data_IF_170116210146
#
_entry.id   IF_170116210146
#
_cell.length_a   1.000
_cell.length_b   1.000
_cell.length_c   1.000
_cell.angle_alpha   90.00
_cell.angle_beta   90.00
_cell.angle_gamma   90.00
#
_symmetry.space_group_name_H-M   'P 1'
#
loop_
_entity.id
_entity.type
_entity.pdbx_description
1 polymer ?
#
# COMPACT_ATOMS: atom_id res chain seq x y z
N UNK A 1 2.37 11.47 -21.29
CA UNK A 1 0.64 11.60 -21.56
C UNK A 1 0.23 10.38 -20.86
N UNK A 2 -1.09 10.99 -20.46
CA UNK A 2 -1.91 10.58 -19.34
C UNK A 2 -2.70 9.46 -20.40
N UNK A 3 -2.90 8.64 -19.58
CA UNK A 3 -4.24 7.66 -20.63
C UNK A 3 -5.22 8.03 -19.36
N UNK A 4 -6.44 8.37 -19.62
CA UNK A 4 -7.83 8.52 -19.87
C UNK A 4 -7.99 7.21 -18.26
N UNK A 5 -8.50 7.67 -17.16
CA UNK A 5 -9.25 6.31 -15.73
C UNK A 5 -7.81 5.24 -15.52
N UNK A 6 -6.57 5.80 -15.74
CA UNK A 6 -5.72 5.63 -15.36
C UNK A 6 -4.65 6.11 -14.19
N UNK A 7 -4.24 5.87 -12.98
CA UNK A 7 -3.67 6.83 -12.52
C UNK A 7 -1.78 6.29 -12.52
N UNK A 8 -1.18 7.52 -12.18
CA UNK A 8 0.16 6.89 -12.44
C UNK A 8 0.76 7.24 -10.77
N UNK A 9 1.15 5.79 -10.48
CA UNK A 9 2.14 5.62 -8.90
C UNK A 9 3.06 5.17 -9.26
N UNK A 10 3.74 6.58 -8.33
CA UNK A 10 5.34 6.37 -8.16
C UNK A 10 5.56 6.10 -6.62
N UNK A 11 6.76 5.80 -6.85
CA UNK A 11 7.52 5.26 -5.89
C UNK A 11 8.82 6.21 -5.01
N UNK A 12 8.10 6.80 -3.85
CA UNK A 12 8.88 7.78 -3.21
C UNK A 12 9.81 8.24 -1.77
N UNK A 13 10.01 9.00 -1.00
CA UNK A 13 10.40 8.62 0.01
C UNK A 13 11.53 7.91 0.14
N UNK A 14 12.61 7.99 -0.18
CA UNK A 14 13.94 6.84 -0.41
C UNK A 14 13.55 5.59 -0.38
N UNK A 15 12.61 5.36 -1.28
CA UNK A 15 11.68 3.92 -1.85
C UNK A 15 13.18 2.69 -2.26
N UNK A 16 13.70 1.53 -1.47
CA UNK A 16 12.91 0.95 -0.97
C UNK A 16 13.01 0.85 0.87
N UNK A 17 14.02 1.63 1.25
CA UNK A 17 14.79 1.18 2.27
C UNK A 17 13.91 2.69 3.61
N UNK A 18 13.40 3.36 3.12
CA UNK A 18 12.93 4.60 3.51
C UNK A 18 14.20 5.29 4.76
N UNK A 19 15.32 5.39 4.62
CA UNK A 19 16.40 5.57 5.11
C UNK A 19 17.18 6.65 5.32
N UNK A 20 16.80 7.72 4.23
CA UNK A 20 16.82 8.91 3.80
C UNK A 20 16.92 9.98 4.86
N UNK A 21 17.38 11.21 4.61
CA UNK A 21 16.81 12.51 5.75
C UNK A 21 15.85 12.63 5.29
N UNK A 22 14.42 13.16 6.66
CA UNK A 22 12.77 13.98 5.79
C UNK A 22 13.48 14.55 5.15
N UNK A 23 14.04 15.79 5.20
CA UNK A 23 14.00 16.44 4.47
C UNK A 23 14.69 16.05 2.54
N UNK A 24 14.91 15.15 2.16
CA UNK A 24 15.25 14.61 0.64
C UNK A 24 13.75 13.55 0.80
N UNK A 25 13.64 13.00 1.32
CA UNK A 25 12.32 12.71 1.12
C UNK A 25 11.01 13.06 0.69
N UNK A 26 10.86 14.46 1.77
CA UNK A 26 9.70 15.54 1.15
C UNK A 26 10.44 15.64 -0.61
N UNK A 27 11.04 16.20 -0.53
CA UNK A 27 11.76 16.82 -1.73
C UNK A 27 11.36 15.86 -3.27
N UNK A 28 12.09 14.67 -2.96
CA UNK A 28 11.42 13.13 -3.36
C UNK A 28 10.18 13.33 -4.26
N UNK A 29 9.23 13.35 -2.90
CA UNK A 29 7.81 13.52 -3.01
C UNK A 29 7.46 14.59 -3.67
N UNK A 30 7.82 15.79 -3.44
CA UNK A 30 7.06 16.98 -4.02
C UNK A 30 7.28 16.92 -5.65
N UNK A 31 8.99 16.75 -6.37
CA UNK A 31 9.26 16.68 -7.31
C UNK A 31 8.18 15.42 -7.97
N UNK A 32 8.25 14.45 -7.73
CA UNK A 32 7.57 13.06 -8.19
C UNK A 32 5.71 13.33 -8.64
N UNK A 33 4.91 14.60 -7.55
CA UNK A 33 4.24 14.73 -7.95
C UNK A 33 4.25 15.82 -8.82
N UNK A 34 5.14 16.70 -9.00
CA UNK A 34 5.66 18.19 -9.91
C UNK A 34 5.68 17.42 -11.36
N UNK A 35 6.40 16.34 -11.23
CA UNK A 35 6.50 15.42 -12.61
C UNK A 35 4.82 15.12 -13.31
N UNK A 36 4.04 14.77 -12.33
CA UNK A 36 3.08 14.37 -12.72
C UNK A 36 2.24 12.69 -12.16
N UNK A 37 2.91 12.39 -11.06
CA UNK A 37 2.45 11.76 -10.37
C UNK A 37 0.99 11.70 -9.46
N UNK A 38 -0.20 11.36 -9.46
CA UNK A 38 -1.26 11.13 -8.71
C UNK A 38 -1.83 10.23 -7.71
N UNK A 39 -0.56 9.48 -7.06
CA UNK A 39 -0.11 8.64 -6.53
C UNK A 39 1.22 8.35 -5.94
N UNK A 40 1.32 8.64 -4.51
CA UNK A 40 2.66 7.88 -4.12
C UNK A 40 2.92 6.74 -3.35
N UNK A 41 3.50 6.13 -3.70
CA UNK A 41 4.11 4.74 -2.85
C UNK A 41 5.28 5.09 -2.04
N UNK A 42 5.43 5.18 -0.68
CA UNK A 42 6.23 5.36 0.29
C UNK A 42 6.54 4.43 1.32
N UNK A 43 7.44 4.51 1.88
CA UNK A 43 8.09 3.06 2.57
C UNK A 43 7.90 3.89 3.92
N UNK A 44 7.07 3.24 4.92
CA UNK A 44 7.25 3.67 6.64
C UNK A 44 8.69 3.19 6.88
N UNK A 45 9.14 4.46 7.70
CA UNK A 45 10.91 3.59 8.27
C UNK A 45 10.95 3.03 9.68
N UNK A 46 10.90 1.57 8.81
CA UNK A 46 11.06 0.26 9.78
C UNK A 46 11.70 0.34 10.29
N UNK A 47 13.15 0.83 10.80
CA UNK A 47 13.85 0.65 11.56
C UNK A 47 13.32 1.54 12.76
N UNK A 48 12.94 2.79 12.56
CA UNK A 48 12.32 3.75 13.74
C UNK A 48 11.59 2.67 14.54
N UNK A 49 10.21 2.18 13.22
CA UNK A 49 9.62 1.25 13.91
C UNK A 49 9.90 0.21 14.92
N UNK A 50 10.43 -0.85 13.99
CA UNK A 50 11.28 -1.83 15.47
C UNK A 50 12.13 -1.20 16.72
N UNK A 51 12.31 0.12 16.99
CA UNK A 51 13.23 0.64 18.04
C UNK A 51 12.18 1.48 18.67
N UNK A 52 10.53 1.14 18.45
CA UNK A 52 9.67 1.88 19.24
C UNK A 52 9.38 3.19 19.05
N UNK A 53 10.13 3.48 18.12
CA UNK A 53 9.85 5.22 17.59
C UNK A 53 8.90 5.50 16.88
N UNK A 54 7.31 5.06 17.57
CA UNK A 54 6.23 5.61 16.97
C UNK A 54 5.69 6.31 16.23
N UNK A 55 6.33 7.86 17.09
CA UNK A 55 5.98 9.22 16.97
C UNK A 55 6.82 9.73 15.98
N UNK A 56 8.35 9.20 15.48
CA UNK A 56 9.01 9.93 14.87
C UNK A 56 8.30 8.59 13.26
N UNK A 57 8.00 7.64 13.37
CA UNK A 57 7.39 6.91 12.65
C UNK A 57 6.58 7.93 11.66
N UNK A 58 5.06 8.21 12.65
CA UNK A 58 4.41 9.27 12.42
C UNK A 58 4.70 10.13 12.08
N UNK A 59 5.37 11.11 12.70
CA UNK A 59 6.20 12.03 11.94
C UNK A 59 6.37 12.35 10.18
N UNK A 60 7.20 11.35 10.14
CA UNK A 60 7.96 10.87 8.68
C UNK A 60 6.81 10.46 7.47
N UNK A 61 5.88 10.19 7.51
CA UNK A 61 4.51 9.91 7.52
C UNK A 61 3.95 10.88 6.87
N UNK A 62 3.32 11.66 7.70
CA UNK A 62 2.70 12.85 8.25
C UNK A 62 3.35 14.17 6.98
N UNK A 63 4.84 14.06 7.39
CA UNK A 63 5.66 14.78 6.44
C UNK A 63 5.95 14.71 4.73
N UNK A 64 5.79 13.69 4.60
CA UNK A 64 5.22 13.05 3.55
C UNK A 64 4.06 13.32 2.57
N UNK A 65 3.39 12.71 3.84
CA UNK A 65 2.13 13.33 3.01
C UNK A 65 1.35 14.91 2.45
N UNK A 66 2.01 15.88 3.54
CA UNK A 66 2.35 16.90 3.28
C UNK A 66 2.63 17.08 1.92
N UNK A 67 3.83 16.90 1.58
CA UNK A 67 4.18 16.80 0.53
C UNK A 67 3.50 16.32 -0.90
N UNK A 68 2.48 15.48 -0.45
CA UNK A 68 1.91 14.77 -1.87
C UNK A 68 0.66 15.54 -2.13
N UNK A 69 0.00 16.38 -1.35
CA UNK A 69 -0.91 17.72 -1.86
C UNK A 69 -2.25 16.77 -2.48
N UNK A 70 -2.56 17.15 -3.27
CA UNK A 70 -3.60 16.20 -4.10
C UNK A 70 -3.55 14.86 -3.92
N UNK A 71 -2.31 14.56 -4.49
CA UNK A 71 -1.63 12.71 -4.30
C UNK A 71 -2.23 12.34 -3.71
N UNK A 72 -2.72 10.80 -4.23
CA UNK A 72 -3.12 9.60 -2.85
C UNK A 72 -1.98 8.84 -2.43
N UNK A 73 -1.69 9.26 -1.23
CA UNK A 73 -0.16 8.42 -0.41
C UNK A 73 -1.02 6.66 0.06
N UNK A 74 0.33 5.59 -0.61
CA UNK A 74 0.22 4.77 -0.33
C UNK A 74 1.59 4.59 0.99
N UNK A 75 1.06 4.05 2.16
CA UNK A 75 1.84 3.89 2.82
C UNK A 75 2.55 2.17 3.06
N UNK A 76 3.64 1.85 2.33
CA UNK A 76 4.16 0.46 2.26
C UNK A 76 4.86 0.07 3.85
N UNK A 77 3.93 -0.76 5.08
CA UNK A 77 4.44 -1.21 5.62
C UNK A 77 5.99 -2.36 6.30
N UNK A 78 5.90 -2.71 4.63
CA UNK A 78 7.21 -4.20 4.60
C UNK A 78 6.93 -5.02 6.10
N UNK A 79 5.53 -5.36 5.35
CA UNK A 79 4.73 -6.53 6.93
C UNK A 79 6.44 -7.84 7.02
N UNK A 80 6.67 -8.65 5.90
CA UNK A 80 7.91 -9.32 5.95
C UNK A 80 8.98 -8.79 7.20
N UNK A 81 9.27 -7.53 7.17
CA UNK A 81 10.07 -7.06 8.36
C UNK A 81 9.48 -6.97 9.76
N UNK A 82 8.61 -6.91 9.70
CA UNK A 82 7.72 -6.60 11.16
C UNK A 82 7.47 -7.94 12.16
N UNK A 83 7.38 -8.33 13.73
CA UNK A 83 7.63 -9.32 14.24
C UNK A 83 5.95 -9.53 14.32
N UNK A 84 5.28 -10.07 13.29
CA UNK A 84 4.25 -10.23 13.42
C UNK A 84 2.93 -9.34 13.62
N UNK A 85 1.81 -10.50 14.00
CA UNK A 85 0.26 -9.93 13.84
C UNK A 85 0.18 -8.49 14.64
N UNK A 86 0.76 -8.20 15.66
CA UNK A 86 0.83 -7.10 16.40
C UNK A 86 1.42 -5.93 16.21
N UNK A 87 2.24 -6.17 15.40
CA UNK A 87 3.31 -5.35 14.78
C UNK A 87 2.65 -4.78 13.43
N UNK A 88 2.39 -5.28 12.60
CA UNK A 88 1.59 -5.21 11.74
C UNK A 88 0.29 -4.16 11.73
N UNK A 89 -0.41 -4.72 12.75
CA UNK A 89 -1.49 -4.11 13.30
C UNK A 89 -1.05 -2.22 14.03
N UNK A 90 -0.38 -2.49 14.71
CA UNK A 90 0.39 -0.67 15.05
C UNK A 90 1.00 -0.25 14.09
N UNK A 91 1.55 -0.85 13.09
CA UNK A 91 1.95 -0.05 11.94
C UNK A 91 1.15 0.87 10.95
N UNK A 92 -0.27 -0.49 10.85
CA UNK A 92 -1.48 0.01 9.80
C UNK A 92 -1.87 1.57 10.63
N UNK A 93 -2.31 1.08 12.20
CA UNK A 93 -2.57 2.24 12.43
C UNK A 93 -1.97 2.99 12.64
N UNK A 94 -0.42 3.34 12.92
CA UNK A 94 0.12 4.86 13.08
C UNK A 94 -0.10 5.30 11.46
N UNK A 95 0.08 4.68 10.25
CA UNK A 95 0.12 5.11 9.24
C UNK A 95 -1.10 5.54 8.82
N UNK A 96 -2.58 5.10 8.81
CA UNK A 96 -3.54 5.40 8.86
C UNK A 96 -3.60 7.26 9.73
N UNK A 97 -3.51 7.39 10.83
CA UNK A 97 -3.37 8.16 11.48
C UNK A 97 -2.41 9.68 11.18
N UNK A 98 -1.81 8.85 10.89
CA UNK A 98 -0.42 10.03 10.15
C UNK A 98 -0.59 10.35 8.41
N UNK A 99 -2.25 9.99 8.26
CA UNK A 99 -2.88 10.71 6.66
C UNK A 99 -2.08 9.67 5.51
N UNK A 100 -1.98 8.23 5.81
CA UNK A 100 -2.18 7.33 4.68
C UNK A 100 -3.75 7.52 3.87
N UNK A 101 -3.55 7.41 2.80
CA UNK A 101 -5.13 6.91 1.77
C UNK A 101 -4.88 5.63 1.52
N UNK A 102 -3.91 5.06 1.87
CA UNK A 102 -3.84 3.73 1.66
C UNK A 102 -2.73 2.77 2.73
N UNK A 103 -3.01 1.61 2.78
CA UNK A 103 -1.81 1.18 3.20
C UNK A 103 -1.85 -0.15 2.23
N UNK A 104 -0.22 -0.35 2.32
CA UNK A 104 0.44 -1.47 1.21
C UNK A 104 1.04 -2.36 2.21
N UNK A 105 0.94 -3.53 1.55
CA UNK A 105 1.94 -4.81 2.27
C UNK A 105 3.75 -4.78 2.29
N UNK A 106 3.77 -4.28 0.67
CA UNK A 106 5.28 -4.45 0.97
C UNK A 106 6.18 -3.90 -0.82
N UNK A 107 7.25 -3.65 -0.21
CA UNK A 107 7.91 -3.20 -1.58
C UNK A 107 8.41 -4.26 -2.28
N UNK A 108 8.06 -5.26 -2.13
CA UNK A 108 8.48 -6.40 -3.41
C UNK A 108 10.04 -6.70 -3.45
N UNK A 109 10.92 -5.91 -2.04
CA UNK A 109 12.28 -6.27 -2.36
C UNK A 109 12.89 -7.09 -1.17
N UNK A 110 12.14 -7.70 -0.71
CA UNK A 110 12.29 -8.29 0.62
C UNK A 110 12.17 -9.56 0.24
N UNK A 111 12.56 -10.72 1.37
CA UNK A 111 12.14 -11.95 0.98
C UNK A 111 10.87 -12.53 1.37
N UNK A 112 10.42 -11.94 2.13
CA UNK A 112 8.78 -11.92 2.56
C UNK A 112 8.14 -11.04 1.80
N UNK A 113 7.12 -10.89 1.02
CA UNK A 113 6.10 -9.71 0.44
C UNK A 113 4.97 -10.46 1.21
N UNK A 114 3.87 -9.94 0.08
CA UNK A 114 2.55 -9.97 0.46
C UNK A 114 2.24 -11.61 1.24
N UNK A 115 1.44 -11.51 2.63
CA UNK A 115 1.11 -12.99 2.91
C UNK A 115 -0.67 -12.79 3.71
N UNK A 116 -1.35 -13.64 2.78
CA UNK A 116 -2.98 -13.77 3.48
C UNK A 116 -3.03 -13.10 5.09
N UNK A 117 -2.30 -13.63 5.87
CA UNK A 117 -2.39 -13.92 7.38
C UNK A 117 -1.82 -11.72 7.34
N UNK A 118 -1.20 -11.36 6.67
CA UNK A 118 -0.82 -9.70 6.78
C UNK A 118 -1.72 -9.07 6.45
N UNK A 119 -2.58 -9.70 5.33
CA UNK A 119 -3.29 -8.97 4.77
C UNK A 119 -4.77 -8.78 5.39
N UNK A 120 -5.07 -10.11 6.07
CA UNK A 120 -5.92 -10.23 7.18
C UNK A 120 -6.03 -9.19 8.14
N UNK A 121 -4.93 -9.19 8.47
CA UNK A 121 -4.67 -8.03 10.15
C UNK A 121 -4.75 -6.71 9.64
N UNK A 122 -4.14 -6.10 8.61
CA UNK A 122 -4.36 -5.31 7.84
C UNK A 122 -5.22 -5.02 7.28
N UNK A 123 -6.59 -5.58 7.42
CA UNK A 123 -7.97 -5.32 6.60
C UNK A 123 -8.69 -4.84 8.31
N UNK A 124 -8.42 -6.16 8.96
CA UNK A 124 -9.00 -5.82 10.44
C UNK A 124 -8.67 -4.27 11.31
N UNK A 125 -7.40 -3.92 11.05
CA UNK A 125 -6.58 -2.63 11.34
C UNK A 125 -7.59 -1.53 10.42
N UNK A 126 -7.76 -1.64 9.21
CA UNK A 126 -9.00 -0.83 8.19
C UNK A 126 -9.91 -0.83 8.82
N UNK A 127 -10.60 -1.54 9.43
CA UNK A 127 -12.06 -1.42 9.30
C UNK A 127 -12.00 -1.35 10.78
N UNK A 128 -11.34 -1.55 11.90
CA UNK A 128 -11.37 -0.60 13.14
C UNK A 128 -11.25 0.56 13.29
N UNK A 129 -10.19 1.30 12.54
CA UNK A 129 -10.41 2.87 11.56
C UNK A 129 -11.35 3.40 11.41
N UNK A 130 -12.16 3.12 9.89
CA UNK A 130 -13.13 3.19 9.76
C UNK A 130 -14.50 3.11 10.53
N UNK A 131 -14.39 2.15 11.74
CA UNK A 131 -15.60 2.18 12.61
C UNK A 131 -15.07 3.58 13.62
N UNK A 132 -14.73 3.84 13.95
CA UNK A 132 -14.17 4.54 14.64
C UNK A 132 -13.83 5.92 14.22
N UNK A 133 -13.63 6.25 13.08
CA UNK A 133 -13.18 7.82 12.32
C UNK A 133 -14.33 7.78 11.27
N UNK A 134 -15.07 6.99 10.81
CA UNK A 134 -15.88 7.07 9.24
C UNK A 134 -14.86 7.47 8.47
N UNK A 135 -13.72 7.12 8.40
CA UNK A 135 -12.54 7.18 7.13
C UNK A 135 -12.01 6.03 6.40
N UNK A 136 -12.41 6.21 5.24
CA UNK A 136 -12.16 5.15 4.46
C UNK A 136 -10.88 5.00 3.54
N UNK A 137 -10.07 4.04 4.18
CA UNK A 137 -8.95 3.68 4.06
C UNK A 137 -8.78 3.12 2.35
N UNK A 138 -7.88 2.90 1.48
CA UNK A 138 -8.07 1.78 0.69
C UNK A 138 -6.76 0.93 0.97
N UNK A 139 -6.80 -0.28 0.84
CA UNK A 139 -5.59 -1.61 0.93
C UNK A 139 -4.65 -2.17 -0.31
N UNK A 140 -3.67 -2.40 -0.65
CA UNK A 140 -2.97 -2.88 -1.54
C UNK A 140 -2.31 -3.77 -1.06
N UNK A 141 -2.42 -5.17 -1.08
CA UNK A 141 -1.29 -6.24 -1.13
C UNK A 141 -0.71 -6.04 -2.41
N UNK A 142 0.91 -6.09 -2.36
CA UNK A 142 2.07 -6.34 -3.41
C UNK A 142 2.98 -7.03 -2.85
N UNK A 143 3.68 -8.04 -4.15
CA UNK A 143 5.09 -8.25 -3.93
C UNK A 143 4.54 -9.83 -3.57
N UNK A 144 4.63 -10.93 -4.59
CA UNK A 144 4.46 -12.07 -4.58
C UNK A 144 2.78 -12.27 -5.02
N UNK A 145 2.09 -11.70 -5.53
CA UNK A 145 0.91 -11.73 -6.15
C UNK A 145 1.26 -12.54 -7.56
N UNK A 146 1.06 -13.55 -7.76
CA UNK A 146 1.37 -14.41 -9.24
C UNK A 146 0.85 -15.09 -10.14
N UNK A 147 -0.35 -15.47 -9.66
CA UNK A 147 -1.66 -16.69 -10.21
C UNK A 147 -2.97 -15.93 -9.68
N UNK A 148 -3.71 -16.13 -10.83
CA UNK A 148 -5.36 -16.19 -9.94
C UNK A 148 -5.85 -16.45 -9.05
N UNK A 149 -5.48 -17.50 -8.08
CA UNK A 149 -5.50 -17.97 -6.99
C UNK A 149 -4.81 -16.86 -5.71
N UNK A 150 -3.96 -16.41 -5.95
CA UNK A 150 -3.08 -15.54 -5.05
C UNK A 150 -4.56 -14.01 -5.09
N UNK A 151 -4.87 -13.13 -6.72
CA UNK A 151 -5.73 -12.31 -6.33
C UNK A 151 -6.85 -12.61 -5.45
N UNK A 152 -7.58 -14.28 -5.80
CA UNK A 152 -8.92 -14.23 -5.64
C UNK A 152 -8.52 -14.87 -4.05
N UNK A 153 -7.56 -14.98 -3.08
CA UNK A 153 -7.19 -15.05 -1.67
C UNK A 153 -7.40 -13.75 -1.01
N UNK A 154 -6.45 -12.56 -1.94
CA UNK A 154 -6.66 -10.85 -1.86
C UNK A 154 -8.33 -10.17 -1.81
N UNK A 155 -8.42 -10.80 -2.26
CA UNK A 155 -10.24 -10.47 -2.82
C UNK A 155 -11.17 -11.15 -1.99
N UNK A 156 -10.74 -12.28 -1.32
CA UNK A 156 -11.73 -12.63 -0.51
C UNK A 156 -11.82 -11.83 0.84
N UNK A 157 -10.66 -12.14 1.21
CA UNK A 157 -9.51 -11.01 2.54
C UNK A 157 -10.71 -9.59 2.72
N UNK A 158 -10.57 -9.10 1.90
CA UNK A 158 -11.23 -7.61 1.72
C UNK A 158 -12.61 -7.98 1.67
N UNK A 159 -13.32 -8.66 0.73
CA UNK A 159 -14.70 -9.03 0.95
C UNK A 159 -15.39 -9.51 2.29
N UNK A 160 -14.31 -10.34 2.77
CA UNK A 160 -15.39 -10.89 4.42
C UNK A 160 -15.11 -9.93 5.35
N UNK A 161 -13.48 -9.00 5.15
CA UNK A 161 -13.36 -8.12 6.31
C UNK A 161 -13.94 -6.78 6.50
N UNK A 162 -14.05 -6.71 4.91
CA UNK A 162 -14.28 -4.81 4.40
C UNK A 162 -15.37 -4.63 3.86
N UNK A 163 -16.10 -5.75 3.84
CA UNK A 163 -16.98 -5.60 2.99
C UNK A 163 -16.88 -5.11 1.01
N UNK A 164 -18.18 -5.30 0.33
CA UNK A 164 -17.93 -5.19 -0.88
C UNK A 164 -18.05 -3.57 -1.33
N UNK A 165 -18.05 -2.73 -0.66
CA UNK A 165 -18.12 -1.46 -1.30
C UNK A 165 -16.43 -1.12 -1.01
N UNK A 166 -15.56 -1.90 -0.21
CA UNK A 166 -14.13 -2.05 -0.75
C UNK A 166 -13.53 -2.33 -2.03
N UNK A 167 -14.42 -3.70 -2.62
CA UNK A 167 -13.98 -4.26 -3.82
C UNK A 167 -14.16 -3.26 -5.36
N UNK A 168 -13.63 -2.47 -5.23
CA UNK A 168 -13.81 -1.20 -6.17
C UNK A 168 -11.83 -0.50 -6.23
N UNK A 169 -11.68 -0.41 -7.97
CA UNK A 169 -10.52 0.31 -8.44
C UNK A 169 -10.01 1.74 -7.62
N UNK A 170 -11.08 1.94 -6.81
CA UNK A 170 -10.53 3.00 -5.92
C UNK A 170 -10.47 2.38 -4.39
N UNK A 171 -10.53 1.16 -3.86
CA UNK A 171 -9.86 1.17 -2.61
C UNK A 171 -9.41 -0.40 -2.48
N UNK A 172 -9.54 -1.34 -3.77
CA UNK A 172 -8.35 -2.23 -3.56
C UNK A 172 -7.67 -2.13 -5.07
N UNK A 173 -6.39 -2.45 -4.43
CA UNK A 173 -5.85 -2.47 -5.68
C UNK A 173 -4.47 -3.75 -5.26
N UNK A 174 -4.15 -4.32 -6.46
CA UNK A 174 -3.37 -5.15 -6.43
C UNK A 174 -1.82 -5.39 -7.10
N UNK A 175 -0.70 -5.23 -6.43
CA UNK A 175 0.61 -5.12 -6.81
C UNK A 175 1.76 -6.29 -7.31
N UNK A 176 1.29 -6.16 -8.78
CA UNK A 176 2.08 -6.87 -9.41
C UNK A 176 2.08 -6.89 -10.68
N UNK A 177 2.85 -7.32 -11.57
CA UNK A 177 3.56 -6.70 -12.88
C UNK A 177 2.81 -7.96 -13.82
N UNK A 178 2.15 -9.16 -13.79
CA UNK A 178 2.14 -10.40 -14.93
C UNK A 178 0.54 -10.35 -15.02
N UNK A 179 -0.39 -10.24 -13.11
CA UNK A 179 -1.47 -10.69 -13.06
C UNK A 179 -2.69 -10.19 -14.16
N UNK A 180 -3.09 -8.96 -14.51
CA UNK A 180 -3.42 -8.31 -15.52
C UNK A 180 -4.16 -9.57 -16.19
N UNK A 181 -2.91 -9.97 -17.10
CA UNK A 181 -2.69 -11.10 -18.36
C UNK A 181 -3.36 -12.65 -17.63
N UNK A 182 -2.88 -12.84 -16.51
CA UNK A 182 -3.71 -13.97 -16.33
C UNK A 182 -4.86 -13.98 -16.33
N UNK A 183 -5.33 -13.34 -15.31
CA UNK A 183 -6.88 -12.44 -14.82
C UNK A 183 -7.85 -12.47 -16.12
N UNK A 184 -7.13 -11.89 -17.50
CA UNK A 184 -7.59 -11.81 -18.30
C UNK A 184 -7.91 -13.02 -19.36
N UNK A 185 -6.86 -14.05 -19.25
CA UNK A 185 -6.65 -15.16 -19.92
C UNK A 185 -7.87 -16.12 -19.16
N UNK A 186 -8.08 -15.95 -17.79
CA UNK A 186 -9.14 -16.88 -17.07
C UNK A 186 -10.33 -16.66 -17.48
N UNK A 187 -10.30 -15.10 -17.47
CA UNK A 187 -12.13 -14.68 -18.26
C UNK A 187 -12.76 -14.84 -19.18
N UNK A 188 -11.43 -14.69 -20.36
CA UNK A 188 -11.87 -15.15 -21.93
C UNK A 188 -11.25 -16.40 -22.00
N UNK A 189 -10.87 -17.50 -21.24
CA UNK A 189 -10.78 -19.06 -21.62
C UNK A 189 -9.67 -19.08 -22.80
N UNK A 190 -9.08 -18.72 -22.83
CA UNK A 190 -7.74 -18.41 -23.93
C UNK A 190 -6.72 -17.58 -23.41
N UNK A 191 -5.68 -17.80 -23.72
CA UNK A 191 -4.20 -17.34 -23.52
C UNK A 191 -4.46 -15.64 -24.31
N UNK A 192 -3.68 -14.84 -22.95
CA UNK A 192 -3.87 -13.24 -23.86
C UNK A 192 -2.30 -12.28 -23.04
N UNK A 193 -1.57 -11.61 -24.05
CA UNK A 193 -0.69 -11.17 -23.93
C UNK A 193 -0.91 -10.01 -24.25
N UNK A 194 -0.96 -8.61 -23.90
CA UNK A 194 -1.13 -7.38 -23.68
C UNK A 194 0.11 -6.55 -23.59
N UNK A 195 1.05 -7.25 -22.60
CA UNK A 195 2.10 -6.47 -22.06
C UNK A 195 3.14 -7.77 -21.16
#
# INVERSE_FOLDING_TARGET
>A
MRVEGVEIACVSGSFPSSQARIEVKVAETSLAVADGATEIDIVMPVGKFLDGDFEGVAEDISEQKAACGDAAMKVILETGCLNGAKDIKIASIISMYAGADYIKTSTGKEAVSATPEAAYVMCHAIKEYYDQTGIQIGFKPAGGINTVRDAVTYYTIVKEVLGEQWLTNKWLRLGTSRLANLLLSELVGEETKFF
#
